data_IF_270926511255
#
_entry.id   IF_270926511255
#
_cell.length_a   1.000
_cell.length_b   1.000
_cell.length_c   1.000
_cell.angle_alpha   90.00
_cell.angle_beta   90.00
_cell.angle_gamma   90.00
#
_symmetry.space_group_name_H-M   'P 1'
#
loop_
_entity.id
_entity.type
_entity.pdbx_description
1 polymer ?
#
# COMPACT_ATOMS: atom_id res chain seq x y z
N UNK A 1 15.27 17.76 -8.87
CA UNK A 1 15.27 17.64 -8.16
C UNK A 1 14.96 15.97 -8.09
N UNK A 2 16.16 15.17 -7.29
CA UNK A 2 16.01 13.70 -6.93
C UNK A 2 14.14 13.70 -6.28
N UNK A 3 13.43 12.47 -7.24
CA UNK A 3 12.51 11.93 -6.11
C UNK A 3 12.83 11.14 -5.32
N UNK A 4 13.52 10.94 -4.35
CA UNK A 4 13.82 9.36 -3.60
C UNK A 4 12.23 8.30 -3.56
N UNK A 5 12.36 7.66 -4.49
CA UNK A 5 11.72 6.55 -4.35
C UNK A 5 11.51 5.02 -2.79
N UNK A 6 10.27 5.83 -2.14
CA UNK A 6 10.79 4.85 -0.81
C UNK A 6 10.44 3.12 -1.26
N UNK A 7 11.37 2.42 -0.83
CA UNK A 7 11.29 1.26 -1.28
C UNK A 7 10.48 0.67 -0.40
N UNK A 8 9.35 -0.14 -0.27
CA UNK A 8 8.86 -0.83 0.60
C UNK A 8 9.30 -2.75 0.10
N UNK A 9 9.56 -2.92 1.43
CA UNK A 9 10.17 -5.02 1.30
C UNK A 9 9.17 -5.62 0.86
N UNK A 10 9.17 -7.03 0.64
CA UNK A 10 8.11 -8.00 0.15
C UNK A 10 7.27 -8.06 1.68
N UNK A 11 7.54 -8.42 2.22
CA UNK A 11 6.79 -8.42 3.58
C UNK A 11 5.65 -7.42 3.66
N UNK A 12 5.99 -6.13 3.24
CA UNK A 12 5.30 -5.01 3.52
C UNK A 12 4.08 -5.03 3.07
N UNK A 13 4.97 -5.38 1.48
CA UNK A 13 3.66 -5.33 0.36
C UNK A 13 2.22 -6.52 0.45
N UNK A 14 3.10 -7.47 0.68
CA UNK A 14 2.28 -8.93 1.37
C UNK A 14 1.39 -8.15 2.32
N UNK A 15 1.18 -8.02 2.90
CA UNK A 15 0.99 -7.40 4.16
C UNK A 15 -0.52 -6.22 4.29
N UNK A 16 0.03 -5.59 3.42
CA UNK A 16 -0.65 -4.49 2.86
C UNK A 16 -2.21 -5.38 1.87
N UNK A 17 -1.25 -6.19 1.15
CA UNK A 17 -2.44 -6.81 -0.07
C UNK A 17 -3.31 -7.39 0.95
N UNK A 18 -2.62 -8.34 1.57
CA UNK A 18 -4.23 -9.21 2.58
C UNK A 18 -4.43 -8.49 3.82
N UNK A 19 -4.31 -6.78 3.60
CA UNK A 19 -5.76 -6.09 4.39
C UNK A 19 -6.19 -5.47 3.45
N UNK A 20 -5.62 -5.24 2.43
CA UNK A 20 -6.79 -4.77 1.46
C UNK A 20 -7.25 -5.68 0.93
N UNK A 21 -7.19 -7.40 0.56
CA UNK A 21 -8.45 -8.27 0.36
C UNK A 21 -9.07 -8.67 1.03
N UNK A 22 -9.21 -8.16 2.49
CA UNK A 22 -10.13 -8.50 3.72
C UNK A 22 -10.81 -7.56 3.83
N UNK A 23 -11.07 -6.70 2.73
CA UNK A 23 -12.21 -5.79 2.43
C UNK A 23 -12.57 -5.22 3.82
N UNK A 24 -12.27 -4.88 5.09
CA UNK A 24 -12.14 -4.57 6.05
C UNK A 24 -12.40 -2.71 6.05
N UNK A 25 -11.39 -2.53 5.15
CA UNK A 25 -11.42 -1.61 4.63
C UNK A 25 -10.92 -0.90 3.60
N UNK A 26 -11.45 0.47 3.12
CA UNK A 26 -11.17 0.85 1.82
C UNK A 26 -9.62 1.07 1.25
N UNK A 27 -9.59 1.49 -0.10
CA UNK A 27 -7.83 1.21 -0.32
C UNK A 27 -7.46 2.40 -0.10
N UNK A 28 -8.39 3.65 -0.25
CA UNK A 28 -7.77 5.10 0.34
C UNK A 28 -7.69 5.22 2.23
N UNK A 29 -8.41 3.98 2.71
CA UNK A 29 -7.97 4.56 4.30
C UNK A 29 -6.75 3.60 4.90
N UNK A 30 -6.55 2.15 3.86
CA UNK A 30 -5.37 1.67 3.86
C UNK A 30 -4.43 2.57 3.49
N UNK A 31 -4.55 3.19 2.52
CA UNK A 31 -3.22 4.56 2.01
C UNK A 31 -3.42 5.15 2.62
N UNK A 32 -4.30 6.02 3.64
CA UNK A 32 -3.50 6.66 4.96
C UNK A 32 -3.11 6.43 6.48
N UNK A 33 -3.42 5.17 6.55
CA UNK A 33 -3.17 4.01 7.27
C UNK A 33 -1.16 3.84 7.52
N UNK A 34 -0.90 3.39 6.08
CA UNK A 34 0.71 3.11 5.48
C UNK A 34 1.08 4.31 5.07
N UNK A 35 0.77 5.40 5.18
CA UNK A 35 1.02 6.67 3.89
C UNK A 35 1.43 6.37 2.67
N UNK A 36 0.71 5.05 2.14
CA UNK A 36 1.13 5.05 0.12
C UNK A 36 -0.08 5.57 -0.23
N UNK A 37 -0.02 5.58 -1.57
CA UNK A 37 -0.51 6.09 -2.62
C UNK A 37 -1.95 4.91 -2.93
N UNK A 38 -2.84 5.05 -3.00
CA UNK A 38 -3.95 4.04 -3.06
C UNK A 38 -3.70 3.36 -4.66
N UNK A 39 -3.13 3.98 -5.62
CA UNK A 39 -2.35 3.09 -6.94
C UNK A 39 -1.61 2.67 -6.71
N UNK A 40 -0.46 2.48 -5.57
CA UNK A 40 0.32 1.67 -5.51
C UNK A 40 -0.09 0.43 -4.80
N UNK A 41 -1.15 0.20 -3.68
CA UNK A 41 -2.05 -0.96 -3.41
C UNK A 41 -2.61 -1.08 -4.48
N UNK A 42 -3.21 -0.99 -5.32
CA UNK A 42 -3.59 -1.31 -6.73
C UNK A 42 -2.47 -1.88 -8.02
N UNK A 43 -1.62 -1.49 -7.59
CA UNK A 43 -0.51 -2.03 -8.10
C UNK A 43 0.15 -3.42 -7.80
N UNK A 44 -0.13 -3.74 -6.51
CA UNK A 44 0.38 -4.26 -5.34
C UNK A 44 -0.38 -5.65 -5.43
N UNK A 45 -1.53 -5.57 -5.46
CA UNK A 45 -2.55 -6.48 -5.51
C UNK A 45 -2.52 -7.17 -6.75
#
# INVERSE_FOLDING_TARGET
MKRTRRKFSAEFKTKVVLEALSERLTLTELAQKHEIHPNQITQWK
#
